data_IF_118997568066
#
_entry.id   IF_118997568066
#
_cell.length_a   1.000
_cell.length_b   1.000
_cell.length_c   1.000
_cell.angle_alpha   90.00
_cell.angle_beta   90.00
_cell.angle_gamma   90.00
#
_symmetry.space_group_name_H-M   'P 1'
#
loop_
_entity.id
_entity.type
_entity.pdbx_description
1 polymer ?
#
# COMPACT_ATOMS: atom_id res chain seq x y z
N UNK A 1 2.22 -34.96 23.13
CA UNK A 1 3.90 -34.46 23.19
C UNK A 1 3.58 -33.67 21.52
N UNK A 2 2.83 -32.70 21.52
CA UNK A 2 2.27 -31.55 19.83
C UNK A 2 3.45 -31.19 18.94
N UNK A 3 3.73 -32.22 18.28
CA UNK A 3 5.06 -31.68 17.19
C UNK A 3 4.41 -30.41 16.51
N UNK A 4 5.54 -29.25 16.99
CA UNK A 4 4.77 -28.26 16.27
C UNK A 4 6.21 -28.04 15.13
N UNK A 5 5.06 -28.21 14.21
CA UNK A 5 5.89 -27.98 12.71
C UNK A 5 6.42 -26.67 12.24
N UNK A 6 7.55 -26.32 11.60
CA UNK A 6 7.98 -24.86 11.14
C UNK A 6 6.52 -24.83 10.09
N UNK A 7 6.09 -23.52 10.72
CA UNK A 7 4.91 -22.86 9.90
C UNK A 7 5.93 -21.83 8.05
N UNK A 8 6.23 -22.95 7.54
CA UNK A 8 6.54 -22.15 6.39
C UNK A 8 5.51 -20.95 5.98
N UNK A 9 5.68 -19.96 6.01
CA UNK A 9 5.23 -18.81 5.29
C UNK A 9 3.51 -18.97 4.99
N UNK A 10 3.34 -19.52 6.12
CA UNK A 10 1.71 -19.84 5.34
C UNK A 10 0.99 -18.66 4.90
N UNK A 11 0.18 -19.19 3.85
CA UNK A 11 -1.00 -18.31 3.17
C UNK A 11 -1.69 -18.08 3.90
N UNK A 12 -1.58 -17.15 4.95
CA UNK A 12 -2.89 -16.06 5.86
C UNK A 12 -3.61 -15.58 4.48
N UNK A 13 -4.71 -15.01 4.39
CA UNK A 13 -5.22 -14.50 3.94
C UNK A 13 -5.16 -12.85 3.61
N UNK A 14 -4.41 -12.62 4.43
CA UNK A 14 -3.03 -11.08 4.67
C UNK A 14 -2.02 -11.47 3.60
N UNK A 15 -1.49 -12.77 4.08
CA UNK A 15 0.22 -13.12 2.95
C UNK A 15 -0.63 -13.03 1.72
N UNK A 16 -1.63 -13.39 1.12
CA UNK A 16 -2.26 -13.51 -0.35
C UNK A 16 -2.25 -12.19 -0.99
N UNK A 17 -3.17 -11.41 -0.01
CA UNK A 17 -3.59 -10.01 -0.51
C UNK A 17 -2.20 -9.20 -0.91
N UNK A 18 -1.26 -8.98 0.46
CA UNK A 18 0.02 -8.57 0.18
C UNK A 18 0.51 -8.95 -0.55
N UNK A 19 1.00 -10.39 -1.26
CA UNK A 19 1.63 -10.65 -1.90
C UNK A 19 0.72 -9.89 -3.69
N UNK A 20 -0.13 -9.74 -3.56
CA UNK A 20 -1.10 -9.38 -5.26
C UNK A 20 -0.67 -8.04 -4.79
N UNK A 21 -1.06 -7.22 -3.77
CA UNK A 21 -0.40 -5.85 -3.91
C UNK A 21 0.94 -5.76 -4.09
N UNK A 22 2.25 -6.26 -4.15
CA UNK A 22 3.58 -6.24 -4.39
C UNK A 22 3.79 -6.54 -5.48
N UNK A 23 3.19 -7.53 -6.03
CA UNK A 23 3.14 -8.17 -7.74
C UNK A 23 2.19 -6.88 -8.29
N UNK A 24 1.47 -6.76 -8.56
CA UNK A 24 0.91 -5.46 -9.13
C UNK A 24 1.77 -4.18 -8.77
N UNK A 25 2.81 -3.78 -8.46
CA UNK A 25 3.48 -2.49 -8.06
C UNK A 25 2.94 -1.48 -6.96
N UNK A 26 2.63 -2.25 -6.05
CA UNK A 26 2.09 -1.56 -4.64
C UNK A 26 0.73 -0.74 -5.03
N UNK A 27 -0.43 -1.70 -6.02
CA UNK A 27 -1.64 -0.74 -6.12
C UNK A 27 -2.08 -0.81 -4.45
N UNK A 28 -3.42 0.31 -4.51
CA UNK A 28 -3.90 0.22 -3.56
C UNK A 28 -4.67 -0.58 -2.65
N UNK A 29 -4.97 -0.85 -2.03
CA UNK A 29 -5.68 -1.77 -0.66
C UNK A 29 -7.26 -1.53 -1.61
N UNK A 30 -7.78 -0.67 -1.80
CA UNK A 30 -8.94 -0.48 -2.36
C UNK A 30 -9.14 -0.53 -3.74
N UNK A 31 -8.27 -0.38 -4.70
CA UNK A 31 -7.73 -1.20 -5.88
C UNK A 31 -8.12 -2.28 -6.07
N UNK A 32 -7.66 -3.20 -5.54
CA UNK A 32 -7.42 -5.07 -4.82
C UNK A 32 -9.08 -4.66 -4.90
N UNK A 33 -9.40 -4.56 -3.71
CA UNK A 33 -11.07 -5.13 -3.00
C UNK A 33 -11.77 -4.73 -4.45
N UNK A 34 -11.87 -3.34 -5.44
CA UNK A 34 -12.74 -3.64 -6.62
C UNK A 34 -11.85 -4.14 -7.57
N UNK A 35 -10.65 -4.34 -7.83
CA UNK A 35 -10.71 -5.75 -8.80
C UNK A 35 -11.09 -7.72 -8.48
N UNK A 36 -11.26 -7.05 -7.39
CA UNK A 36 -11.81 -8.56 -6.36
C UNK A 36 -13.17 -8.95 -6.60
N UNK A 37 -13.96 -7.86 -6.66
CA UNK A 37 -15.28 -7.35 -7.37
C UNK A 37 -15.73 -7.55 -7.91
N UNK A 38 -15.03 -7.03 -9.04
CA UNK A 38 -15.14 -7.12 -10.38
C UNK A 38 -14.69 -8.61 -11.09
N UNK A 39 -13.92 -9.60 -10.17
CA UNK A 39 -13.44 -10.55 -11.14
C UNK A 39 -12.51 -10.34 -12.21
N UNK A 40 -11.44 -9.38 -11.66
CA UNK A 40 -10.51 -8.99 -12.94
C UNK A 40 -9.29 -9.71 -13.15
N UNK A 41 -9.29 -10.53 -12.13
CA UNK A 41 -7.65 -11.36 -11.62
C UNK A 41 -8.35 -12.40 -10.68
N UNK A 42 -7.97 -14.10 -12.11
CA UNK A 42 -7.85 -15.24 -11.41
C UNK A 42 -7.20 -15.32 -10.26
N UNK A 43 -7.75 -16.03 -8.91
CA UNK A 43 -7.23 -16.22 -7.53
C UNK A 43 -6.77 -14.78 -6.67
N UNK A 44 -7.19 -13.90 -6.91
CA UNK A 44 -7.52 -13.02 -6.20
C UNK A 44 -8.29 -13.36 -5.01
N UNK A 45 -7.94 -12.86 -3.73
CA UNK A 45 -9.03 -13.28 -2.47
C UNK A 45 -9.89 -12.15 -2.25
N UNK A 46 -10.72 -12.24 -1.83
CA UNK A 46 -11.58 -11.35 -1.34
C UNK A 46 -11.51 -10.77 -0.10
N UNK A 47 -10.98 -10.06 -0.22
CA UNK A 47 -9.97 -9.30 1.16
C UNK A 47 -11.18 -8.73 1.83
N UNK A 48 -11.37 -8.34 3.14
CA UNK A 48 -12.02 -7.56 4.02
C UNK A 48 -10.92 -6.53 4.17
N UNK A 49 -11.07 -5.22 4.14
CA UNK A 49 -9.83 -3.89 4.13
C UNK A 49 -9.30 -3.73 5.73
N UNK A 50 -7.83 -4.65 5.46
CA UNK A 50 -6.94 -4.46 6.40
C UNK A 50 -6.76 -3.38 6.53
N UNK A 51 -6.31 -2.43 7.43
CA UNK A 51 -5.58 -1.43 7.91
C UNK A 51 -4.00 -1.58 7.89
N UNK A 52 -4.14 -2.25 7.52
CA UNK A 52 -2.52 -2.49 7.89
C UNK A 52 -1.64 -2.28 6.47
N UNK A 53 -0.51 -1.00 6.89
CA UNK A 53 0.03 -0.50 5.86
C UNK A 53 0.95 -1.22 5.49
N UNK A 54 1.47 -0.81 3.83
CA UNK A 54 2.95 -1.36 3.25
C UNK A 54 4.12 -0.42 3.69
N UNK A 55 4.75 -1.08 4.34
CA UNK A 55 5.99 -0.12 4.57
C UNK A 55 6.78 0.37 3.12
N UNK A 56 6.67 -0.25 2.63
CA UNK A 56 7.52 0.38 1.29
C UNK A 56 6.82 1.24 0.38
N UNK A 57 5.36 1.22 0.79
CA UNK A 57 4.51 2.01 0.29
C UNK A 57 4.34 3.31 1.64
N UNK A 58 4.65 3.45 2.69
CA UNK A 58 4.84 4.41 3.47
C UNK A 58 6.02 5.15 3.15
N UNK A 59 7.34 4.33 2.94
CA UNK A 59 8.51 5.29 2.99
C UNK A 59 8.62 5.67 1.27
N UNK A 60 7.35 5.09 0.33
CA UNK A 60 7.98 5.94 -1.24
C UNK A 60 6.49 7.04 -1.34
N UNK A 61 5.26 7.08 -0.86
CA UNK A 61 4.09 8.00 -0.49
C UNK A 61 5.05 9.17 0.02
N UNK A 62 5.87 9.59 -0.63
CA UNK A 62 5.78 11.25 -0.50
C UNK A 62 4.62 12.11 -1.18
N UNK A 63 4.09 12.49 -0.05
CA UNK A 63 3.40 13.93 -0.19
C UNK A 63 4.30 15.15 -1.54
N UNK A 64 3.92 15.45 -2.12
CA UNK A 64 4.16 16.57 -3.11
C UNK A 64 4.36 17.65 -2.12
N UNK A 65 5.12 18.62 -1.34
CA UNK A 65 5.13 19.59 -0.54
C UNK A 65 4.90 20.44 -2.04
N UNK A 66 4.48 22.03 -1.58
CA UNK A 66 3.94 22.49 -2.57
C UNK A 66 5.24 23.59 -2.63
N UNK A 67 5.69 23.90 -3.74
CA UNK A 67 6.82 25.19 -4.03
C UNK A 67 6.39 26.57 -2.93
N UNK A 68 7.01 26.91 -2.21
CA UNK A 68 7.09 28.00 -1.67
C UNK A 68 6.76 28.93 -2.57
N UNK A 69 5.83 29.96 -2.47
CA UNK A 69 5.92 31.15 -3.12
C UNK A 69 6.98 32.29 -3.12
N UNK A 70 7.40 32.89 -3.89
CA UNK A 70 8.51 33.69 -3.93
C UNK A 70 8.43 34.89 -2.96
N UNK A 71 9.08 35.03 -1.91
CA UNK A 71 8.72 35.95 -0.88
C UNK A 71 8.84 37.19 -2.23
N UNK A 72 8.17 38.44 -2.12
CA UNK A 72 8.83 39.61 -2.42
C UNK A 72 9.38 39.78 -1.54
N UNK A 73 10.56 39.84 -1.49
CA UNK A 73 11.56 41.04 -0.94
C UNK A 73 10.82 42.75 -1.15
N UNK A 74 10.30 43.20 -0.54
CA UNK A 74 10.49 44.87 0.01
C UNK A 74 11.16 45.04 -0.09
N UNK A 75 12.04 45.64 -0.87
CA UNK A 75 12.87 46.66 -0.87
C UNK A 75 12.41 48.02 -0.19
N UNK A 76 12.52 48.23 1.61
CA UNK A 76 12.35 49.14 1.79
C UNK A 76 13.65 50.36 1.36
N UNK A 77 13.29 51.00 0.55
CA UNK A 77 13.87 52.19 -0.29
C UNK A 77 13.77 53.36 1.32
N UNK A 78 14.82 54.04 1.92
CA UNK A 78 14.85 54.75 2.55
C UNK A 78 14.44 56.12 1.47
#
# INVERSE_FOLDING_TARGET
MEISYPKCLQVEDNVTTRLWHARLGHVSIGVLNNMSKKEMALGLPCVPYEKNICDACLAGKQKRVRFRSKQRFVHHKY
#
